data_IF_180953493367
#
_entry.id   IF_180953493367
#
_cell.length_a   1.000
_cell.length_b   1.000
_cell.length_c   1.000
_cell.angle_alpha   90.00
_cell.angle_beta   90.00
_cell.angle_gamma   90.00
#
_symmetry.space_group_name_H-M   'P 1'
#
loop_
_entity.id
_entity.type
_entity.pdbx_description
1 polymer ?
#
# COMPACT_ATOMS: atom_id res chain seq x y z
N UNK A 1 -2.20 -18.22 34.07
CA UNK A 1 -2.76 -17.95 34.75
C UNK A 1 -2.42 -16.44 33.80
N UNK A 2 -3.24 -15.43 32.76
CA UNK A 2 -3.05 -14.77 32.42
C UNK A 2 -4.30 -13.52 32.71
N UNK A 3 -3.67 -12.55 33.17
CA UNK A 3 -4.43 -11.41 33.20
C UNK A 3 -3.54 -10.23 32.59
N UNK A 4 -3.80 -9.46 31.59
CA UNK A 4 -3.81 -8.00 31.35
C UNK A 4 -4.89 -7.85 30.89
N UNK A 5 -5.43 -7.15 31.76
CA UNK A 5 -6.52 -5.84 31.34
C UNK A 5 -5.72 -5.05 30.92
N UNK A 6 -6.18 -3.94 29.66
CA UNK A 6 -5.09 -2.96 29.01
C UNK A 6 -7.37 -1.99 29.20
N UNK A 7 -7.19 -1.36 30.05
CA UNK A 7 -8.35 0.01 30.13
C UNK A 7 -8.08 0.64 29.21
N UNK A 8 -9.14 0.58 28.41
CA UNK A 8 -9.01 1.55 27.40
C UNK A 8 -9.86 2.52 28.11
N UNK A 9 -8.99 3.88 28.37
CA UNK A 9 -9.39 5.19 28.72
C UNK A 9 -10.50 5.39 27.85
N UNK A 10 -11.86 5.95 27.78
CA UNK A 10 -12.79 5.83 26.53
C UNK A 10 -12.77 7.69 27.16
N UNK A 11 -11.75 8.36 26.87
CA UNK A 11 -11.79 9.94 27.18
C UNK A 11 -10.56 10.28 25.85
N UNK A 12 -9.81 9.48 25.00
CA UNK A 12 -9.10 9.43 24.35
C UNK A 12 -9.43 9.36 23.41
N UNK A 13 -8.99 9.86 22.04
CA UNK A 13 -9.87 9.75 20.90
C UNK A 13 -9.01 8.28 20.16
N UNK A 14 -9.92 7.68 19.60
CA UNK A 14 -9.26 6.41 19.46
C UNK A 14 -8.02 6.77 18.22
N UNK A 15 -7.31 6.41 18.30
CA UNK A 15 -6.14 5.98 17.53
C UNK A 15 -5.59 4.85 16.58
N UNK A 16 -5.57 4.94 14.70
CA UNK A 16 -5.32 3.50 14.35
C UNK A 16 -4.29 4.04 13.35
N UNK A 17 -3.70 2.99 13.04
CA UNK A 17 -2.17 3.10 11.91
C UNK A 17 -2.48 2.30 11.36
N UNK A 18 -2.50 2.75 9.98
CA UNK A 18 -2.62 1.50 9.12
C UNK A 18 -1.77 1.42 7.99
N UNK A 19 -1.46 0.77 6.75
CA UNK A 19 -0.68 1.01 5.46
C UNK A 19 -1.62 1.46 4.92
N UNK A 20 -1.25 2.26 3.98
CA UNK A 20 -1.66 3.03 2.82
C UNK A 20 -2.25 2.01 1.47
N UNK A 21 -0.01 1.86 1.78
CA UNK A 21 0.72 1.29 0.32
C UNK A 21 1.73 1.07 1.06
N UNK A 22 2.17 0.05 0.03
CA UNK A 22 3.82 -0.01 0.73
C UNK A 22 4.37 -1.08 -0.81
N UNK A 23 5.50 -0.66 -1.27
CA UNK A 23 6.27 -1.90 -2.46
C UNK A 23 7.81 -1.76 -1.79
N UNK A 24 8.13 -3.12 -2.37
CA UNK A 24 9.11 -3.52 -2.32
C UNK A 24 9.91 -2.85 -3.44
N UNK A 25 10.83 -2.68 -3.85
CA UNK A 25 11.78 -2.27 -4.99
C UNK A 25 12.70 -2.89 -4.97
N UNK A 26 13.27 -2.88 -6.28
CA UNK A 26 15.05 -3.56 -6.48
C UNK A 26 15.99 -2.74 -7.10
N UNK A 27 16.62 -2.48 -6.57
CA UNK A 27 17.83 -1.86 -7.42
C UNK A 27 18.79 -2.02 -8.19
N UNK A 28 18.73 -1.98 -9.43
CA UNK A 28 19.47 -2.57 -10.85
C UNK A 28 20.55 -1.30 -10.81
N UNK A 29 21.81 -1.41 -10.38
CA UNK A 29 22.94 -0.38 -11.30
C UNK A 29 23.69 -0.96 -11.73
N UNK A 30 24.05 -0.90 -12.98
CA UNK A 30 25.29 -1.17 -13.82
C UNK A 30 26.78 -1.67 -13.38
N UNK A 31 27.00 -2.99 -12.28
CA UNK A 31 28.21 -3.51 -11.98
C UNK A 31 28.08 -3.09 -10.19
N UNK A 32 26.87 -2.83 -9.80
CA UNK A 32 26.20 -3.21 -8.49
C UNK A 32 25.24 -4.40 -7.92
N UNK A 33 25.56 -4.62 -7.06
CA UNK A 33 24.35 -6.04 -6.70
C UNK A 33 23.15 -5.65 -6.60
N UNK A 34 21.72 -6.22 -6.95
CA UNK A 34 20.53 -5.83 -6.41
C UNK A 34 20.03 -4.95 -4.95
N UNK A 35 19.93 -4.17 -4.72
CA UNK A 35 19.74 -3.95 -3.63
C UNK A 35 18.16 -3.88 -3.22
N UNK A 36 17.33 -4.72 -2.47
CA UNK A 36 16.40 -4.41 -1.66
C UNK A 36 15.87 -3.48 -1.45
N UNK A 37 14.54 -2.35 -0.99
CA UNK A 37 14.06 -1.35 0.04
C UNK A 37 13.15 -1.70 -0.24
N UNK A 38 12.24 -1.16 0.88
CA UNK A 38 10.37 -1.11 0.89
C UNK A 38 10.35 0.74 1.10
N UNK A 39 9.03 1.31 0.35
CA UNK A 39 8.43 2.26 0.56
C UNK A 39 7.40 2.11 1.03
N UNK A 40 6.54 3.16 1.20
CA UNK A 40 5.21 3.21 1.28
C UNK A 40 5.15 4.44 1.57
N UNK A 41 3.09 4.47 2.07
CA UNK A 41 2.83 5.48 2.99
C UNK A 41 1.89 5.05 3.48
N UNK A 42 1.22 5.48 5.49
CA UNK A 42 0.99 5.27 6.34
C UNK A 42 -0.80 5.78 6.23
N UNK A 43 -1.16 5.70 6.35
CA UNK A 43 -2.43 6.61 7.15
C UNK A 43 -1.96 6.13 8.82
N UNK A 44 -2.36 7.40 9.28
CA UNK A 44 -2.80 7.29 10.83
C UNK A 44 -3.84 8.15 10.96
N UNK A 45 -5.03 7.56 11.24
CA UNK A 45 -6.14 8.14 12.58
C UNK A 45 -5.86 8.55 13.88
N UNK A 46 -5.73 10.01 13.91
CA UNK A 46 -5.89 10.33 15.06
C UNK A 46 -5.91 12.20 15.46
N UNK A 47 -6.50 12.74 16.26
CA UNK A 47 -6.85 13.93 16.33
C UNK A 47 -5.53 14.97 15.73
N UNK A 48 -6.03 16.11 14.22
CA UNK A 48 -5.25 16.75 14.03
C UNK A 48 -4.35 17.60 14.52
N UNK A 49 -2.98 17.57 14.44
CA UNK A 49 -2.19 18.65 15.34
C UNK A 49 -1.34 18.05 16.45
N UNK A 50 -2.10 16.75 16.65
CA UNK A 50 -1.39 16.01 18.04
C UNK A 50 0.17 15.82 17.57
N UNK A 51 0.93 16.06 18.98
CA UNK A 51 2.16 15.29 18.83
C UNK A 51 2.13 14.11 19.29
N UNK A 52 2.97 13.32 17.60
CA UNK A 52 2.92 11.94 17.40
C UNK A 52 4.44 11.63 16.54
N UNK A 53 5.04 10.53 17.19
CA UNK A 53 5.97 10.04 16.34
C UNK A 53 5.20 8.41 15.71
N UNK A 54 6.08 8.71 14.10
CA UNK A 54 5.34 7.25 13.20
C UNK A 54 6.60 6.36 12.96
N UNK A 55 6.53 5.05 13.26
CA UNK A 55 7.76 4.48 12.53
C UNK A 55 7.68 3.50 11.89
N UNK A 56 8.65 2.89 11.13
CA UNK A 56 8.70 1.13 10.94
C UNK A 56 9.33 0.59 11.41
N UNK A 57 9.24 -0.46 12.65
CA UNK A 57 9.90 -0.81 12.90
C UNK A 57 10.49 -2.10 12.00
N UNK A 58 11.76 -2.15 11.74
CA UNK A 58 12.40 -2.87 10.64
C UNK A 58 13.59 -4.06 11.69
N UNK A 59 13.22 -5.35 11.27
CA UNK A 59 14.01 -6.39 11.54
C UNK A 59 14.64 -6.63 10.33
N UNK A 60 16.05 -6.70 10.41
CA UNK A 60 16.86 -6.31 9.30
C UNK A 60 17.53 -7.86 9.09
N UNK A 61 17.82 -7.94 7.62
CA UNK A 61 18.78 -9.62 7.41
C UNK A 61 19.35 -9.96 8.17
N UNK A 62 19.92 -9.58 9.49
CA UNK A 62 20.97 -9.46 10.24
C UNK A 62 20.57 -9.99 11.85
N UNK A 63 19.17 -9.63 11.72
CA UNK A 63 17.82 -10.11 12.63
C UNK A 63 17.96 -8.74 13.81
N UNK A 64 19.00 -7.71 13.24
CA UNK A 64 18.46 -6.49 14.20
C UNK A 64 17.44 -5.51 14.19
N UNK A 65 16.84 -4.94 14.69
CA UNK A 65 15.66 -4.31 15.40
C UNK A 65 16.04 -3.17 15.13
N UNK A 66 15.87 -1.75 14.08
CA UNK A 66 15.73 -0.70 13.88
C UNK A 66 14.45 0.13 13.93
N UNK A 67 14.48 1.31 14.59
CA UNK A 67 13.19 2.30 14.31
C UNK A 67 13.97 2.80 12.86
N UNK A 68 12.92 3.32 12.23
CA UNK A 68 12.88 4.14 10.65
C UNK A 68 11.39 4.98 10.85
N UNK A 69 12.46 6.11 11.38
CA UNK A 69 11.51 7.52 10.82
C UNK A 69 9.98 7.43 9.98
N UNK A 70 9.10 7.22 10.09
CA UNK A 70 7.96 7.77 8.55
C UNK A 70 8.13 9.38 8.90
N UNK A 71 7.93 10.09 7.43
CA UNK A 71 7.45 11.07 7.26
C UNK A 71 6.31 11.93 7.37
N UNK A 72 5.41 13.35 7.81
CA UNK A 72 4.42 13.51 7.44
C UNK A 72 4.15 13.93 6.00
N UNK A 73 3.13 13.80 5.20
CA UNK A 73 2.76 14.03 3.98
C UNK A 73 1.81 15.31 3.93
N UNK A 74 0.49 15.04 4.71
CA UNK A 74 -0.50 16.09 4.71
C UNK A 74 -1.56 15.03 5.33
N UNK A 75 -2.32 16.31 6.10
CA UNK A 75 -3.62 15.69 6.48
C UNK A 75 -4.62 15.31 5.57
N UNK A 76 -5.13 14.10 5.31
CA UNK A 76 -6.49 14.16 4.35
C UNK A 76 -7.51 14.55 4.95
N UNK A 77 -8.30 14.36 6.40
CA UNK A 77 -9.07 15.23 6.90
C UNK A 77 -8.96 15.12 8.19
N UNK A 78 -10.36 15.81 9.35
CA UNK A 78 -9.54 16.05 10.42
C UNK A 78 -8.98 15.47 11.53
N UNK A 79 -9.13 13.58 11.06
CA UNK A 79 -8.83 13.28 11.46
C UNK A 79 -8.18 11.61 11.22
N UNK A 80 -7.29 12.28 10.34
CA UNK A 80 -6.26 11.56 8.59
C UNK A 80 -5.19 11.74 8.50
N UNK A 81 -4.17 11.30 8.83
CA UNK A 81 -3.10 11.59 8.35
C UNK A 81 -2.58 11.32 7.16
N UNK A 82 -1.92 11.54 6.27
CA UNK A 82 -0.98 10.43 5.26
C UNK A 82 0.24 10.71 5.51
N UNK A 83 1.35 9.51 5.89
CA UNK A 83 2.84 9.82 6.10
C UNK A 83 3.48 8.71 5.01
N UNK A 84 4.68 9.40 5.02
CA UNK A 84 5.74 8.29 4.10
C UNK A 84 6.81 7.55 4.77
N UNK A 85 7.42 6.40 4.25
CA UNK A 85 8.21 5.32 4.90
C UNK A 85 9.17 5.47 4.08
N UNK A 86 10.48 5.01 4.46
CA UNK A 86 11.54 4.11 3.38
C UNK A 86 12.34 3.79 3.76
N UNK A 87 12.45 2.29 4.09
CA UNK A 87 13.50 1.53 4.76
C UNK A 87 14.74 1.38 3.84
N UNK A 88 16.24 1.55 4.53
CA UNK A 88 17.24 1.03 4.25
C UNK A 88 17.31 0.27 3.36
N UNK A 89 18.55 0.31 2.02
CA UNK A 89 18.57 -0.76 0.96
C UNK A 89 19.43 -1.51 1.39
N UNK A 90 19.23 -2.93 1.72
CA UNK A 90 19.90 -4.02 1.77
C UNK A 90 20.34 -4.81 0.28
N UNK A 91 21.37 -4.38 0.53
CA UNK A 91 22.54 -5.54 -1.29
C UNK A 91 22.35 -6.68 -0.90
N UNK A 92 21.83 -7.59 -1.92
CA UNK A 92 22.21 -8.94 -2.25
C UNK A 92 23.29 -9.04 -1.56
N UNK A 93 23.00 -10.64 -0.78
CA UNK A 93 24.80 -10.86 -0.56
C UNK A 93 24.53 -12.09 -1.09
N UNK A 94 25.89 -12.54 -1.79
CA UNK A 94 26.26 -14.23 -2.78
C UNK A 94 26.28 -14.71 -1.79
N UNK A 95 26.57 -15.04 -0.54
CA UNK A 95 26.37 -16.32 0.30
C UNK A 95 25.17 -16.36 0.87
N UNK A 96 24.22 -15.20 1.05
CA UNK A 96 22.57 -15.29 2.21
C UNK A 96 22.04 -15.57 1.26
N UNK A 97 20.42 -17.07 1.47
CA UNK A 97 19.56 -17.41 0.81
C UNK A 97 18.82 -16.03 0.60
N UNK A 98 18.98 -15.02 -0.28
CA UNK A 98 18.06 -14.05 -0.81
C UNK A 98 17.64 -13.43 1.00
N UNK A 99 17.90 -11.47 0.60
CA UNK A 99 17.67 -10.63 1.19
C UNK A 99 16.10 -10.42 2.08
N UNK A 100 15.76 -11.05 2.95
CA UNK A 100 14.72 -11.21 3.95
C UNK A 100 14.53 -10.47 4.53
N UNK A 101 13.43 -9.58 5.29
CA UNK A 101 13.41 -8.77 6.68
C UNK A 101 12.10 -8.84 6.60
N UNK A 102 11.77 -8.56 8.08
CA UNK A 102 10.50 -8.06 8.89
C UNK A 102 10.36 -6.76 9.23
N UNK A 103 8.97 -6.01 8.98
CA UNK A 103 8.59 -5.42 9.91
C UNK A 103 7.47 -5.19 10.68
N UNK A 104 7.11 -4.14 11.26
CA UNK A 104 5.46 -3.57 11.92
C UNK A 104 5.49 -2.24 11.95
N UNK A 105 4.46 -1.68 11.76
CA UNK A 105 4.70 -0.13 12.00
C UNK A 105 4.08 -0.12 13.68
N UNK A 106 4.60 1.31 13.93
CA UNK A 106 4.10 1.62 15.44
C UNK A 106 4.31 3.31 15.20
N UNK A 107 3.12 3.99 15.90
CA UNK A 107 2.80 5.43 16.56
C UNK A 107 2.75 5.20 17.81
N UNK A 108 3.46 6.32 18.10
CA UNK A 108 3.78 6.79 19.80
C UNK A 108 3.21 8.22 19.57
N UNK A 109 2.41 8.19 20.76
CA UNK A 109 1.83 9.09 21.43
C UNK A 109 2.25 9.56 22.82
N UNK A 110 3.40 10.47 23.16
CA UNK A 110 3.11 10.71 24.16
C UNK A 110 2.24 10.91 25.75
N UNK A 111 2.47 10.34 26.24
CA UNK A 111 1.76 9.55 27.42
C UNK A 111 0.71 8.48 27.50
N UNK A 112 0.54 8.03 26.17
CA UNK A 112 -0.12 6.86 25.45
C UNK A 112 0.39 5.68 25.26
N UNK A 113 -0.02 4.50 25.82
CA UNK A 113 0.52 3.13 25.20
C UNK A 113 0.78 2.94 23.31
N UNK A 114 2.33 2.53 22.91
CA UNK A 114 2.24 2.49 21.32
C UNK A 114 1.25 1.78 20.94
N UNK A 115 1.16 2.37 19.60
CA UNK A 115 -0.01 1.54 18.77
C UNK A 115 0.55 0.88 17.86
N UNK A 116 0.05 -0.36 17.79
CA UNK A 116 1.39 -1.52 16.82
C UNK A 116 0.04 -1.89 15.31
N UNK A 117 0.47 -1.42 14.21
CA UNK A 117 0.16 -2.72 13.03
C UNK A 117 1.49 -3.75 12.81
N UNK A 118 0.99 -5.12 13.56
CA UNK A 118 2.48 -6.14 13.49
C UNK A 118 1.06 -7.49 12.60
N UNK A 119 -0.18 -7.16 11.60
CA UNK A 119 0.01 -8.06 11.39
C UNK A 119 -0.47 -9.15 12.13
N UNK A 120 -1.08 -8.85 13.20
CA UNK A 120 -2.03 -9.81 14.53
C UNK A 120 -0.57 -10.82 14.97
N UNK A 121 0.25 -9.84 14.99
CA UNK A 121 1.64 -10.77 15.83
C UNK A 121 2.60 -11.58 15.13
N UNK A 122 2.53 -11.60 13.72
CA UNK A 122 2.98 -12.13 12.61
C UNK A 122 4.56 -11.49 11.53
N UNK A 123 4.52 -10.05 11.54
CA UNK A 123 4.67 -8.83 11.32
C UNK A 123 4.65 -9.02 9.68
N UNK A 124 5.02 -8.11 8.87
CA UNK A 124 5.34 -7.95 7.51
C UNK A 124 6.55 -8.63 7.16
N UNK A 125 6.67 -9.58 6.24
CA UNK A 125 7.65 -9.94 5.89
C UNK A 125 7.86 -9.87 4.20
N UNK A 126 9.48 -9.38 3.90
CA UNK A 126 9.79 -9.76 2.28
C UNK A 126 11.04 -10.14 2.04
N UNK A 127 10.91 -10.78 1.43
CA UNK A 127 11.85 -12.03 0.27
C UNK A 127 12.10 -13.36 0.46
N UNK A 128 10.66 -14.08 1.05
CA UNK A 128 10.31 -15.44 1.45
C UNK A 128 10.27 -15.92 0.23
N UNK A 129 10.62 -16.63 -0.52
CA UNK A 129 10.55 -17.43 -1.67
C UNK A 129 11.38 -16.84 -3.44
N UNK A 130 11.48 -17.87 -4.41
CA UNK A 130 12.68 -18.03 -5.01
C UNK A 130 11.64 -16.71 -6.38
N UNK A 131 12.97 -16.02 -6.73
CA UNK A 131 12.88 -15.11 -8.14
C UNK A 131 12.49 -13.68 -7.42
N UNK A 132 12.40 -12.96 -7.37
CA UNK A 132 12.46 -11.60 -6.81
C UNK A 132 11.38 -11.42 -5.68
N UNK A 133 11.09 -9.78 -4.86
CA UNK A 133 10.08 -9.92 -3.86
C UNK A 133 8.66 -9.26 -4.85
N UNK A 134 7.96 -10.30 -4.59
CA UNK A 134 6.73 -9.61 -5.51
C UNK A 134 6.54 -8.27 -4.46
N UNK A 135 5.66 -7.10 -4.79
CA UNK A 135 5.62 -6.01 -4.33
C UNK A 135 4.69 -6.57 -2.84
N UNK A 136 4.74 -6.41 -1.69
CA UNK A 136 4.14 -6.13 -0.69
C UNK A 136 3.07 -5.35 -0.47
N UNK A 137 1.87 -6.23 -1.30
CA UNK A 137 0.99 -5.41 -1.05
C UNK A 137 0.57 -5.29 0.51
N UNK A 138 0.10 -4.28 1.32
CA UNK A 138 -0.78 -4.67 2.50
C UNK A 138 -1.85 -3.67 1.88
N UNK A 139 -2.91 -3.86 2.14
CA UNK A 139 -4.29 -3.30 2.26
C UNK A 139 -4.72 -2.17 3.20
N UNK A 140 -4.30 -2.42 4.47
CA UNK A 140 -5.06 -1.69 5.66
C UNK A 140 -6.61 -2.10 5.30
N UNK A 141 -7.45 -0.53 5.44
CA UNK A 141 -8.58 -0.37 5.48
C UNK A 141 -9.28 -0.29 3.91
N UNK A 142 -8.20 -0.16 3.12
CA UNK A 142 -8.69 0.00 1.39
C UNK A 142 -8.60 -1.57 1.35
N UNK A 143 -9.48 -1.77 0.25
CA UNK A 143 -10.24 -2.76 -0.52
C UNK A 143 -9.54 -2.82 -1.99
N UNK A 144 -9.04 -2.22 -2.13
CA UNK A 144 -8.08 -1.90 -3.94
C UNK A 144 -7.20 -1.07 -3.85
N UNK A 145 -5.97 -1.61 -3.85
CA UNK A 145 -4.98 -0.53 -4.13
C UNK A 145 -3.82 -0.66 -5.79
N UNK A 146 -4.17 0.53 -6.78
CA UNK A 146 -3.60 0.20 -7.81
C UNK A 146 -2.54 0.19 -7.53
N UNK A 147 -1.12 -0.60 -8.58
CA UNK A 147 0.13 -0.28 -9.15
C UNK A 147 0.35 -0.31 -10.42
N UNK A 148 0.90 0.89 -10.29
CA UNK A 148 1.08 1.98 -11.88
C UNK A 148 2.45 0.68 -12.48
N UNK A 149 2.55 -0.41 -12.88
CA UNK A 149 3.76 -0.48 -12.90
C UNK A 149 4.76 -0.27 -14.32
N UNK A 150 4.25 1.14 -15.19
CA UNK A 150 4.61 2.31 -15.75
C UNK A 150 3.82 2.61 -17.15
N UNK A 151 3.88 3.92 -17.11
CA UNK A 151 3.09 4.70 -18.54
C UNK A 151 4.71 4.29 -19.36
N UNK A 152 4.54 3.23 -20.10
CA UNK A 152 5.31 3.80 -21.46
C UNK A 152 4.45 4.38 -22.72
N UNK A 153 5.15 5.46 -22.90
CA UNK A 153 4.91 6.91 -23.62
C UNK A 153 4.30 6.68 -24.67
N UNK A 154 4.08 5.24 -25.30
CA UNK A 154 3.50 5.04 -27.02
C UNK A 154 2.58 4.00 -26.94
N UNK A 155 2.03 3.44 -26.02
CA UNK A 155 1.64 2.24 -25.81
C UNK A 155 0.17 2.27 -25.48
N UNK A 156 -0.23 2.90 -24.70
CA UNK A 156 -1.24 3.51 -23.68
C UNK A 156 -0.81 2.95 -22.26
N UNK A 157 -2.09 3.42 -21.66
CA UNK A 157 -1.82 3.36 -20.02
C UNK A 157 -1.53 1.80 -19.83
N UNK A 158 -0.39 1.26 -19.23
CA UNK A 158 -0.51 0.05 -18.71
C UNK A 158 -0.18 -0.08 -17.18
N UNK A 159 -1.02 -1.26 -16.73
CA UNK A 159 -1.31 -0.99 -15.06
C UNK A 159 -1.93 -2.19 -13.75
N UNK A 160 -1.99 -2.32 -13.18
CA UNK A 160 -2.93 -3.81 -12.46
C UNK A 160 -3.39 -2.96 -11.54
N UNK A 161 -4.66 -3.50 -10.65
CA UNK A 161 -5.09 -2.91 -9.55
C UNK A 161 -4.79 -4.56 -8.87
N UNK A 162 -4.62 -4.78 -7.10
CA UNK A 162 -4.45 -5.14 -6.10
C UNK A 162 -5.86 -5.45 -5.20
N UNK A 163 -6.60 -6.56 -5.11
CA UNK A 163 -8.48 -6.13 -3.90
C UNK A 163 -7.29 -7.30 -3.09
N UNK A 164 -7.95 -6.58 -1.92
CA UNK A 164 -7.90 -7.29 -0.84
C UNK A 164 -8.41 -8.53 -0.57
N UNK A 165 -7.95 -10.05 -0.33
CA UNK A 165 -8.77 -10.85 0.18
C UNK A 165 -9.51 -10.81 1.23
N UNK A 166 -10.06 -10.10 2.19
CA UNK A 166 -10.68 -9.27 3.04
C UNK A 166 -11.95 -9.44 2.66
N UNK A 167 -12.35 -9.15 1.16
CA UNK A 167 -13.53 -9.12 0.27
C UNK A 167 -13.80 -9.80 -0.62
N UNK A 168 -13.03 -11.33 -0.45
CA UNK A 168 -13.23 -12.36 -1.74
C UNK A 168 -12.76 -11.89 -2.58
N UNK A 169 -12.70 -12.85 -3.95
CA UNK A 169 -12.67 -12.53 -5.78
C UNK A 169 -13.63 -11.75 -5.82
N UNK A 170 -13.92 -10.29 -6.12
CA UNK A 170 -14.88 -9.90 -7.00
C UNK A 170 -14.89 -10.98 -7.83
N UNK A 171 -15.96 -10.09 -8.89
CA UNK A 171 -17.38 -10.62 -9.77
C UNK A 171 -16.68 -9.89 -11.27
N UNK A 172 -16.48 -8.49 -10.95
CA UNK A 172 -16.07 -7.48 -11.84
C UNK A 172 -15.18 -6.61 -10.93
N UNK A 173 -14.23 -6.03 -11.60
CA UNK A 173 -13.29 -5.05 -11.11
C UNK A 173 -13.46 -4.11 -12.71
N UNK A 174 -13.37 -3.01 -12.22
CA UNK A 174 -13.53 -1.96 -13.38
C UNK A 174 -13.20 -0.77 -12.89
N UNK A 175 -12.30 0.08 -14.13
CA UNK A 175 -11.81 1.25 -14.13
C UNK A 175 -12.93 2.01 -14.38
N UNK A 176 -13.03 3.16 -14.16
CA UNK A 176 -14.09 4.28 -14.12
C UNK A 176 -13.51 5.60 -14.64
N UNK A 177 -13.22 5.97 -15.63
CA UNK A 177 -12.49 7.39 -16.35
C UNK A 177 -12.83 8.96 -17.07
N UNK A 178 -12.37 9.61 -16.86
CA UNK A 178 -13.04 11.03 -17.55
C UNK A 178 -12.28 11.81 -18.36
N UNK A 179 -12.27 12.55 -19.11
CA UNK A 179 -11.22 13.26 -20.04
C UNK A 179 -11.43 14.60 -19.60
N UNK A 180 -13.04 15.29 -19.17
CA UNK A 180 -13.77 16.15 -19.17
C UNK A 180 -14.01 16.80 -17.56
N UNK A 181 -13.09 16.03 -16.89
CA UNK A 181 -13.92 16.73 -15.40
C UNK A 181 -15.43 16.32 -14.89
N UNK A 182 -15.54 14.55 -15.62
CA UNK A 182 -16.46 13.98 -14.86
C UNK A 182 -17.68 14.43 -15.66
N UNK A 183 -17.67 15.00 -16.81
CA UNK A 183 -18.89 15.65 -17.53
C UNK A 183 -19.66 13.84 -18.37
N UNK A 184 -18.81 13.58 -18.73
CA UNK A 184 -18.97 12.38 -19.35
C UNK A 184 -18.30 11.19 -18.42
N UNK A 185 -18.65 9.41 -18.24
CA UNK A 185 -17.93 8.49 -17.95
C UNK A 185 -17.73 7.65 -18.71
N UNK A 186 -16.39 6.68 -18.79
CA UNK A 186 -16.05 6.13 -19.68
C UNK A 186 -15.74 4.67 -18.62
N UNK A 187 -16.40 3.38 -18.76
CA UNK A 187 -16.24 2.11 -17.91
C UNK A 187 -15.27 1.56 -18.90
N UNK A 188 -14.12 0.44 -18.62
CA UNK A 188 -13.73 -0.79 -18.51
C UNK A 188 -13.56 -1.79 -17.14
N UNK A 189 -14.31 -2.57 -18.19
CA UNK A 189 -14.04 -3.82 -16.96
C UNK A 189 -12.31 -4.30 -17.53
N UNK A 190 -11.99 -4.86 -16.35
CA UNK A 190 -10.53 -5.25 -16.74
C UNK A 190 -10.19 -6.75 -16.25
N UNK A 191 -9.09 -7.03 -17.04
CA UNK A 191 -8.92 -8.46 -17.19
C UNK A 191 -8.41 -9.09 -15.83
N UNK A 192 -8.78 -10.52 -15.12
CA UNK A 192 -8.14 -11.08 -14.01
C UNK A 192 -6.87 -11.81 -14.65
N UNK A 193 -5.55 -11.48 -13.86
CA UNK A 193 -4.45 -11.82 -14.45
C UNK A 193 -3.73 -13.22 -13.73
N UNK A 194 -4.23 -13.91 -12.89
CA UNK A 194 -4.17 -14.76 -11.51
C UNK A 194 -3.09 -14.18 -10.58
N UNK A 195 -3.62 -14.87 -9.45
CA UNK A 195 -2.46 -15.05 -8.08
C UNK A 195 -1.31 -14.61 -7.89
N UNK A 196 -0.75 -13.62 -7.17
CA UNK A 196 0.77 -13.00 -7.27
C UNK A 196 1.06 -14.34 -6.50
N UNK A 197 2.86 -14.56 -6.36
CA UNK A 197 3.08 -14.76 -5.61
C UNK A 197 2.68 -14.91 -3.73
N UNK A 198 2.48 -13.75 -3.54
CA UNK A 198 1.38 -13.58 -2.11
C UNK A 198 0.17 -14.46 -2.25
N UNK A 199 -0.09 -15.22 -1.32
CA UNK A 199 -0.84 -16.01 -1.76
C UNK A 199 -2.31 -15.85 -1.52
N UNK A 200 -2.52 -15.10 -0.73
CA UNK A 200 -3.94 -14.17 -1.01
C UNK A 200 -4.34 -13.06 -1.83
N UNK A 201 -3.21 -12.31 -2.74
CA UNK A 201 -3.71 -11.21 -3.27
C UNK A 201 -4.28 -11.33 -4.76
N UNK A 202 -5.41 -10.85 -5.03
CA UNK A 202 -5.82 -11.32 -6.35
C UNK A 202 -5.11 -9.88 -7.14
N UNK A 203 -4.99 -9.78 -8.28
CA UNK A 203 -4.53 -9.04 -9.28
C UNK A 203 -5.65 -8.60 -10.55
N UNK A 204 -5.71 -7.41 -11.02
CA UNK A 204 -6.06 -7.43 -12.56
C UNK A 204 -5.89 -6.35 -13.04
N UNK A 205 -5.26 -6.76 -14.69
CA UNK A 205 -4.93 -5.68 -15.50
C UNK A 205 -5.78 -4.46 -16.02
N UNK A 206 -5.09 -3.20 -16.18
CA UNK A 206 -5.52 -2.22 -16.71
C UNK A 206 -4.42 -1.78 -17.83
N UNK A 207 -5.42 -2.08 -18.98
CA UNK A 207 -4.85 -1.92 -20.35
C UNK A 207 -5.68 -0.61 -20.97
N UNK A 208 -5.59 0.55 -20.67
CA UNK A 208 -6.50 1.69 -20.97
C UNK A 208 -5.76 2.85 -22.25
N UNK A 209 -6.55 2.04 -23.46
CA UNK A 209 -6.12 3.25 -24.99
C UNK A 209 -6.38 4.98 -24.55
N UNK A 210 -5.93 5.34 -24.18
CA UNK A 210 -6.11 7.04 -24.28
C UNK A 210 -5.23 8.03 -24.88
N UNK A 211 -5.63 9.34 -26.02
CA UNK A 211 -5.05 9.81 -26.36
C UNK A 211 -3.26 10.19 -25.51
N UNK A 212 -2.57 10.92 -26.44
CA UNK A 212 -1.35 11.39 -25.39
C UNK A 212 -1.99 12.86 -25.24
N UNK A 213 -1.12 12.90 -24.29
CA UNK A 213 -1.36 14.70 -23.93
C UNK A 213 -2.35 15.18 -23.13
N UNK A 214 -3.10 13.87 -22.68
CA UNK A 214 -4.43 14.05 -21.97
C UNK A 214 -4.95 13.73 -20.59
N UNK A 215 -5.22 14.71 -20.39
CA UNK A 215 -5.71 14.58 -18.61
C UNK A 215 -6.75 13.47 -18.21
N UNK A 216 -6.63 12.84 -17.32
CA UNK A 216 -7.46 11.37 -17.06
C UNK A 216 -7.87 11.66 -15.85
N UNK A 217 -9.14 11.74 -15.22
CA UNK A 217 -9.48 11.21 -14.05
C UNK A 217 -9.65 9.83 -13.94
N UNK A 218 -9.69 9.18 -13.04
CA UNK A 218 -10.10 7.84 -12.77
C UNK A 218 -10.55 7.61 -11.40
N UNK A 219 -11.15 6.40 -11.13
CA UNK A 219 -11.66 5.43 -9.74
C UNK A 219 -11.66 3.98 -10.16
N UNK A 220 -11.55 3.61 -9.04
CA UNK A 220 -11.72 1.86 -9.59
C UNK A 220 -12.86 1.70 -9.37
N UNK A 221 -13.66 0.26 -9.20
CA UNK A 221 -14.48 -0.15 -8.74
C UNK A 221 -14.55 -1.32 -8.45
N UNK A 222 -14.44 -2.36 -7.44
CA UNK A 222 -14.79 -3.84 -7.74
C UNK A 222 -15.99 -4.16 -6.91
N UNK A 223 -17.12 -5.01 -7.56
CA UNK A 223 -18.35 -5.78 -6.90
C UNK A 223 -17.73 -7.15 -6.86
N UNK A 224 -18.14 -7.49 -5.38
CA UNK A 224 -18.37 -8.58 -5.17
C UNK A 224 -19.07 -9.75 -5.73
N UNK A 225 -18.71 -11.18 -5.07
CA UNK A 225 -19.95 -12.17 -5.56
C UNK A 225 -21.72 -11.94 -5.18
N UNK A 226 -22.05 -11.49 -4.31
CA UNK A 226 -22.73 -10.96 -3.60
C UNK A 226 -23.70 -10.09 -3.68
N UNK A 227 -23.02 -8.85 -4.54
CA UNK A 227 -23.17 -7.72 -4.99
C UNK A 227 -22.64 -6.23 -4.06
N UNK A 228 -21.71 -6.54 -2.96
CA UNK A 228 -21.26 -5.47 -2.55
C UNK A 228 -20.37 -4.65 -3.56
N UNK A 229 -20.35 -3.51 -3.13
CA UNK A 229 -19.46 -2.20 -4.13
C UNK A 229 -18.42 -1.88 -3.38
N UNK A 230 -17.36 -1.89 -3.63
CA UNK A 230 -16.07 -0.95 -2.94
C UNK A 230 -15.65 -0.22 -4.06
N UNK A 231 -15.16 0.90 -3.73
CA UNK A 231 -14.50 1.83 -4.72
C UNK A 231 -13.33 2.36 -4.05
N UNK A 232 -12.54 2.48 -4.86
CA UNK A 232 -10.88 3.64 -4.52
C UNK A 232 -11.26 4.48 -5.05
N UNK A 233 -11.44 5.84 -4.51
CA UNK A 233 -11.22 7.23 -4.81
C UNK A 233 -10.25 8.24 -4.62
N UNK A 234 -9.09 7.21 -4.43
CA UNK A 234 -7.98 8.01 -3.68
C UNK A 234 -8.02 9.35 -2.28
N UNK A 235 -8.91 8.11 -1.44
CA UNK A 235 -9.75 9.44 -0.05
C UNK A 235 -10.57 10.34 -1.22
N UNK A 236 -11.66 10.12 -2.01
CA UNK A 236 -12.39 11.09 -1.90
C UNK A 236 -11.85 12.35 -2.96
N UNK A 237 -10.69 11.76 -3.31
CA UNK A 237 -10.10 13.00 -4.67
C UNK A 237 -9.98 12.67 -6.12
N UNK A 238 -10.21 11.17 -6.44
CA UNK A 238 -10.56 10.43 -7.47
C UNK A 238 -8.20 10.19 -7.86
N UNK A 239 -8.13 9.60 -9.13
CA UNK A 239 -6.19 9.74 -9.42
C UNK A 239 -6.78 10.79 -10.71
N UNK A 240 -5.54 11.40 -10.18
CA UNK A 240 -5.81 12.65 -11.75
C UNK A 240 -3.78 11.84 -12.24
N UNK A 241 -4.28 11.35 -13.58
CA UNK A 241 -3.06 11.69 -14.89
C UNK A 241 -2.84 12.06 -15.75
N UNK A 242 -1.85 12.91 -15.99
CA UNK A 242 -1.22 13.15 -17.76
C UNK A 242 -0.95 11.65 -18.09
N UNK A 243 -1.39 11.30 -19.44
CA UNK A 243 -0.55 10.58 -20.36
C UNK A 243 0.22 11.38 -20.99
N UNK A 244 1.46 11.01 -20.99
CA UNK A 244 2.43 12.00 -21.80
C UNK A 244 2.87 11.41 -22.44
#
# INVERSE_FOLDING_TARGET
>A
MSRSISCFDSSLPAIELDIAQAKANNFNEPGKETATYIEGTLLVRSDAGMNKSVYVRLCDPKKQWINIGASYLRTIDDKTELWYFKTPSYGYDPGAEYVSFQFALCLVVPGRPDVWDNNYGKNYEVGKGTKCPTPLIAFGARKLIPNLESIMIYDGWKGSIYVSPAIGKPKDVSIIWSLDKWKSENILSLQYVYQTNQVDVYRWNIELNVPQHTEINYYFKAITKDGDIYVDTNNNKNYDLINY
#
